data_IF_911906314626
#
_entry.id   IF_911906314626
#
_cell.length_a   1.000
_cell.length_b   1.000
_cell.length_c   1.000
_cell.angle_alpha   90.00
_cell.angle_beta   90.00
_cell.angle_gamma   90.00
#
_symmetry.space_group_name_H-M   'P 1'
#
loop_
_entity.id
_entity.type
_entity.pdbx_description
1 polymer ?
#
# COMPACT_ATOMS: atom_id res chain seq x y z
N UNK A 1 -1.08 -4.68 14.07
CA UNK A 1 0.54 -4.88 13.50
C UNK A 1 0.11 -4.27 11.81
N UNK A 2 0.84 -3.39 11.50
CA UNK A 2 0.33 -2.64 10.02
C UNK A 2 1.39 -3.17 9.37
N UNK A 3 1.21 -2.99 7.61
CA UNK A 3 2.29 -3.82 7.02
C UNK A 3 2.38 -2.65 6.26
N UNK A 4 3.12 -1.78 5.82
CA UNK A 4 3.45 -0.89 4.61
C UNK A 4 3.54 -1.26 3.38
N UNK A 5 2.43 -0.92 2.16
CA UNK A 5 2.70 -1.51 0.74
C UNK A 5 2.33 -0.82 -0.06
N UNK A 6 2.93 -1.35 -1.42
CA UNK A 6 2.93 -0.57 -2.73
C UNK A 6 1.58 -0.81 -3.48
N UNK A 7 0.58 -0.32 -3.69
CA UNK A 7 -0.64 -1.42 -4.55
C UNK A 7 -1.01 -0.81 -5.92
N UNK A 8 -0.47 -1.48 -6.25
CA UNK A 8 -0.20 -1.16 -8.29
C UNK A 8 -1.81 -1.73 -8.58
N UNK A 9 -2.61 -0.05 -8.84
CA UNK A 9 -3.76 -0.19 -9.59
C UNK A 9 -4.21 -0.28 -10.69
N UNK A 10 -5.07 -1.00 -11.63
CA UNK A 10 -5.14 -0.73 -12.50
C UNK A 10 -5.84 0.76 -12.93
N UNK A 11 -5.17 1.39 -14.32
CA UNK A 11 -5.55 2.28 -14.50
C UNK A 11 -5.09 4.08 -13.44
N UNK A 12 -4.33 3.45 -12.47
CA UNK A 12 -4.19 4.24 -11.31
C UNK A 12 -2.37 4.64 -11.17
N UNK A 13 -2.05 5.63 -10.66
CA UNK A 13 -1.07 5.86 -9.98
C UNK A 13 -0.66 4.16 -8.85
N UNK A 14 0.63 4.25 -8.10
CA UNK A 14 0.85 3.16 -7.47
C UNK A 14 0.29 4.32 -6.25
N UNK A 15 -0.64 3.02 -4.80
CA UNK A 15 -0.90 3.82 -3.88
C UNK A 15 0.50 3.18 -2.92
N UNK A 16 0.53 4.29 -2.06
CA UNK A 16 1.51 3.51 -1.12
C UNK A 16 0.31 3.56 0.24
N UNK A 17 0.65 2.42 1.45
CA UNK A 17 -0.26 2.94 2.57
C UNK A 17 0.13 1.73 3.55
N UNK A 18 -0.86 1.34 4.37
CA UNK A 18 -0.61 0.57 5.19
C UNK A 18 -2.19 -0.12 5.33
N UNK A 19 -1.41 -1.83 5.61
CA UNK A 19 -2.66 -2.59 6.01
C UNK A 19 -2.61 -3.43 7.37
N UNK A 20 -3.74 -3.80 7.69
CA UNK A 20 -3.50 -4.10 9.32
C UNK A 20 -3.38 -5.70 9.23
N UNK A 21 -3.30 -6.35 7.88
CA UNK A 21 -2.56 -7.72 7.59
C UNK A 21 -2.57 -7.87 6.31
N UNK A 22 -1.85 -9.02 5.57
CA UNK A 22 -2.47 -9.80 4.25
C UNK A 22 -3.45 -10.13 4.09
N UNK A 23 -3.91 -9.58 2.58
CA UNK A 23 -5.79 -10.17 2.46
C UNK A 23 -5.08 -11.58 2.08
N UNK A 24 -6.43 -12.14 2.25
CA UNK A 24 -7.02 -13.60 2.28
C UNK A 24 -7.29 -13.39 1.00
N UNK A 25 -6.79 -15.02 0.57
CA UNK A 25 -7.56 -15.21 -1.84
C UNK A 25 -8.70 -14.79 -1.80
N UNK A 26 -9.10 -15.34 -0.84
CA UNK A 26 -10.87 -15.14 -0.80
C UNK A 26 -11.49 -13.52 -0.65
N UNK A 27 -10.45 -12.56 -0.38
CA UNK A 27 -10.96 -11.48 -0.03
C UNK A 27 -11.35 -10.31 -1.47
N UNK A 28 -12.11 -9.83 -1.52
CA UNK A 28 -12.67 -9.42 -2.33
C UNK A 28 -12.69 -7.56 -2.57
N UNK A 29 -12.46 -7.01 -1.03
CA UNK A 29 -11.88 -5.78 -0.85
C UNK A 29 -10.70 -5.51 -0.34
N UNK A 30 -9.47 -4.74 -0.39
CA UNK A 30 -8.63 -4.51 0.44
C UNK A 30 -8.80 -2.83 1.10
N UNK A 31 -8.53 -3.02 2.51
CA UNK A 31 -8.48 -1.50 3.01
C UNK A 31 -6.89 -0.98 3.20
N UNK A 32 -7.08 -0.13 2.85
CA UNK A 32 -5.32 0.92 2.92
C UNK A 32 -5.88 2.36 3.39
N UNK A 33 -5.15 1.61 4.79
CA UNK A 33 -4.72 3.00 5.60
C UNK A 33 -3.31 4.28 5.03
N UNK A 34 -4.05 5.38 5.35
CA UNK A 34 -3.05 6.53 4.98
C UNK A 34 -3.24 6.17 3.61
N UNK A 35 -3.63 5.84 2.64
CA UNK A 35 -3.40 5.83 1.06
C UNK A 35 -3.05 7.41 0.58
N UNK A 36 -1.73 7.59 0.31
CA UNK A 36 -0.82 8.56 -0.68
C UNK A 36 -0.34 8.10 -1.91
N UNK A 37 0.43 9.29 -2.19
CA UNK A 37 1.39 8.87 -3.67
C UNK A 37 2.58 8.16 -3.15
N UNK A 38 3.15 7.76 -3.86
CA UNK A 38 4.64 6.86 -4.04
C UNK A 38 5.68 8.24 -3.27
N UNK A 39 5.51 9.27 -3.76
CA UNK A 39 6.40 10.25 -3.43
C UNK A 39 6.22 11.18 -1.73
N UNK A 40 4.55 10.55 -1.38
CA UNK A 40 4.20 11.04 -0.03
C UNK A 40 3.16 11.86 -0.17
N UNK A 41 2.87 12.14 -1.34
CA UNK A 41 1.58 13.12 -1.85
C UNK A 41 0.68 12.66 -1.52
N UNK A 42 -0.40 13.50 -1.48
CA UNK A 42 -1.78 13.36 -1.51
C UNK A 42 -1.83 13.01 -3.31
N UNK A 43 -2.91 11.91 -2.98
CA UNK A 43 -3.79 11.50 -4.38
C UNK A 43 -4.69 12.51 -4.98
N UNK A 44 -4.59 12.93 -5.96
CA UNK A 44 -5.81 14.16 -6.16
C UNK A 44 -6.97 13.67 -6.44
N UNK A 45 -7.46 12.27 -6.62
CA UNK A 45 -8.55 11.42 -6.65
C UNK A 45 -9.34 10.96 -5.53
N UNK A 46 -8.63 11.77 -4.39
CA UNK A 46 -9.19 11.40 -2.88
C UNK A 46 -9.56 12.55 -2.34
N UNK A 47 -10.34 12.21 -1.69
CA UNK A 47 -10.62 13.65 -0.40
C UNK A 47 -9.06 13.85 0.23
N UNK A 48 -9.16 15.05 0.43
CA UNK A 48 -8.23 15.62 1.29
C UNK A 48 -7.85 15.33 2.80
N UNK A 49 -9.41 14.67 3.21
CA UNK A 49 -9.17 14.35 5.02
C UNK A 49 -9.68 12.66 4.81
N UNK A 50 -9.16 12.53 3.74
CA UNK A 50 -9.41 10.51 3.76
C UNK A 50 -7.77 9.75 4.27
N UNK A 51 -8.54 9.34 5.25
CA UNK A 51 -7.49 8.42 6.38
C UNK A 51 -7.79 6.48 5.69
N UNK A 52 -8.81 6.12 4.95
CA UNK A 52 -8.48 4.75 4.78
C UNK A 52 -9.30 4.48 3.50
N UNK A 53 -9.25 3.84 2.54
CA UNK A 53 -10.19 3.42 1.51
C UNK A 53 -10.32 2.17 0.99
N UNK A 54 -11.09 1.74 0.78
CA UNK A 54 -11.61 0.22 0.61
C UNK A 54 -10.91 0.29 -1.10
N UNK A 55 -10.80 -0.57 -1.83
CA UNK A 55 -10.47 -0.99 -2.83
C UNK A 55 -11.15 -2.07 -3.23
N UNK A 56 -11.72 -2.15 -4.45
CA UNK A 56 -12.21 -3.70 -4.91
C UNK A 56 -10.80 -4.55 -5.30
N UNK A 57 -10.51 -5.98 -4.91
CA UNK A 57 -9.63 -6.18 -5.20
C UNK A 57 -9.54 -6.47 -6.87
N UNK A 58 -10.11 -6.81 -7.67
CA UNK A 58 -10.16 -6.71 -8.37
C UNK A 58 -9.39 -5.70 -9.59
N UNK A 59 -9.32 -4.77 -9.23
CA UNK A 59 -8.57 -3.48 -9.69
C UNK A 59 -7.12 -3.46 -8.99
N UNK A 60 -7.02 -4.54 -8.15
CA UNK A 60 -5.42 -4.68 -7.90
C UNK A 60 -4.47 -5.33 -8.37
N UNK A 61 -3.49 -5.10 -9.17
CA UNK A 61 -2.84 -5.82 -10.25
C UNK A 61 -1.59 -6.35 -9.41
N UNK A 62 -1.07 -5.84 -8.25
CA UNK A 62 -0.65 -6.62 -7.28
C UNK A 62 0.03 -5.67 -5.76
N UNK A 63 0.46 -6.30 -5.24
CA UNK A 63 0.62 -5.54 -4.07
C UNK A 63 2.42 -5.83 -3.67
N UNK A 64 3.12 -4.65 -3.64
CA UNK A 64 4.56 -4.86 -2.77
C UNK A 64 4.40 -4.63 -1.38
N UNK A 65 5.25 -5.73 -0.89
CA UNK A 65 5.43 -5.23 0.51
C UNK A 65 6.61 -4.92 0.78
N UNK A 66 6.68 -3.48 1.60
CA UNK A 66 8.06 -3.29 1.55
C UNK A 66 8.20 -3.62 3.13
N UNK A 67 9.55 -3.70 3.56
CA UNK A 67 10.16 -4.21 4.90
C UNK A 67 9.89 -2.95 5.53
N UNK A 68 9.75 -3.49 7.13
CA UNK A 68 9.74 -2.71 8.07
C UNK A 68 11.22 -1.58 8.23
N UNK A 69 11.54 -0.91 9.24
CA UNK A 69 12.55 0.31 9.15
C UNK A 69 13.36 -0.75 9.83
N UNK A 70 13.61 -1.91 10.52
CA UNK A 70 14.39 -2.92 10.78
C UNK A 70 14.84 -3.38 9.83
N UNK A 71 13.78 -4.42 9.04
CA UNK A 71 14.39 -4.76 8.08
C UNK A 71 15.23 -4.32 6.76
N UNK A 72 14.41 -2.74 6.61
CA UNK A 72 15.39 -1.88 5.89
C UNK A 72 16.81 -1.99 6.04
N UNK A 73 16.94 -1.65 7.34
CA UNK A 73 18.30 -1.68 7.14
C UNK A 73 19.17 -2.59 7.47
N UNK A 74 18.75 -4.13 7.58
CA UNK A 74 19.19 -5.24 7.53
C UNK A 74 19.80 -5.44 6.23
N UNK A 75 18.75 -5.17 4.94
CA UNK A 75 18.65 -5.10 3.35
C UNK A 75 19.73 -4.34 3.17
N UNK A 76 19.83 -3.08 3.70
CA UNK A 76 20.68 -2.05 3.17
C UNK A 76 22.10 -2.74 3.63
N UNK A 77 22.65 -3.22 4.56
CA UNK A 77 23.77 -4.08 4.60
C UNK A 77 23.67 -5.35 3.53
N UNK A 78 23.51 -5.91 2.98
CA UNK A 78 23.52 -6.71 2.69
C UNK A 78 23.41 -6.80 0.76
N UNK A 79 22.75 -5.64 0.36
CA UNK A 79 22.44 -5.14 -1.31
C UNK A 79 23.93 -4.19 -1.16
N UNK A 80 24.51 -4.55 -2.06
CA UNK A 80 25.65 -4.10 -2.29
C UNK A 80 25.86 -3.84 -3.55
#
# INVERSE_FOLDING_TARGET
MSVTILAHISGEDPVLGEIDELPNPSDTTITINNPRRRDEKDLPYLHETVVKVLWPMHRIMFLEVLPSKAEEELIGFVRE
#
